data_IF_816107013547
#
_entry.id   IF_816107013547
#
_cell.length_a   1.000
_cell.length_b   1.000
_cell.length_c   1.000
_cell.angle_alpha   90.00
_cell.angle_beta   90.00
_cell.angle_gamma   90.00
#
_symmetry.space_group_name_H-M   'P 1'
#
loop_
_entity.id
_entity.type
_entity.pdbx_description
1 polymer ?
#
# COMPACT_ATOMS: atom_id res chain seq x y z
N UNK A 1 -17.76 -61.47 -28.91
CA UNK A 1 -17.38 -60.23 -29.79
C UNK A 1 -17.24 -59.18 -28.82
N UNK A 2 -16.10 -58.72 -28.92
CA UNK A 2 -15.00 -58.63 -29.89
C UNK A 2 -14.02 -57.96 -29.17
N UNK A 3 -12.86 -58.66 -28.57
CA UNK A 3 -11.32 -58.08 -28.79
C UNK A 3 -10.97 -56.77 -28.25
N UNK A 4 -10.19 -57.12 -27.18
CA UNK A 4 -8.59 -56.39 -27.11
C UNK A 4 -7.67 -55.35 -27.89
N UNK A 5 -7.49 -54.40 -26.84
CA UNK A 5 -6.30 -53.59 -27.20
C UNK A 5 -5.40 -52.85 -25.87
N UNK A 6 -4.40 -53.68 -26.19
CA UNK A 6 -3.15 -53.46 -24.33
C UNK A 6 -2.45 -52.20 -25.39
N UNK A 7 -1.96 -51.80 -24.14
CA UNK A 7 -0.90 -51.19 -23.82
C UNK A 7 0.01 -50.11 -24.80
N UNK A 8 0.75 -48.97 -24.37
CA UNK A 8 2.35 -48.62 -24.16
C UNK A 8 2.16 -47.26 -23.09
N UNK A 9 3.41 -47.51 -22.04
CA UNK A 9 4.17 -46.80 -21.61
C UNK A 9 4.92 -46.21 -22.44
N UNK A 10 5.12 -44.65 -22.41
CA UNK A 10 5.99 -43.80 -22.59
C UNK A 10 6.76 -42.97 -21.36
N UNK A 11 7.73 -43.45 -20.92
CA UNK A 11 8.67 -43.10 -19.87
C UNK A 11 9.52 -42.04 -21.01
N UNK A 12 9.57 -40.68 -20.47
CA UNK A 12 10.98 -40.07 -20.76
C UNK A 12 11.26 -39.70 -19.82
N UNK A 13 12.71 -39.96 -19.29
CA UNK A 13 13.81 -40.11 -18.33
C UNK A 13 14.64 -38.77 -19.51
N UNK A 14 15.18 -38.03 -18.88
CA UNK A 14 16.58 -37.28 -18.70
C UNK A 14 16.43 -35.72 -18.82
N UNK A 15 17.48 -34.80 -17.75
CA UNK A 15 18.87 -35.27 -17.17
C UNK A 15 19.14 -35.02 -15.82
N UNK A 16 19.94 -36.02 -15.24
CA UNK A 16 20.50 -35.68 -13.71
C UNK A 16 21.57 -34.48 -14.02
N UNK A 17 21.96 -33.23 -13.00
CA UNK A 17 22.98 -33.19 -12.62
C UNK A 17 23.14 -31.34 -12.91
N UNK A 18 23.31 -30.51 -12.16
CA UNK A 18 23.67 -29.18 -11.72
C UNK A 18 23.86 -29.61 -10.32
N UNK A 19 25.16 -30.01 -9.57
CA UNK A 19 25.32 -29.88 -8.09
C UNK A 19 25.60 -28.22 -8.25
N UNK A 20 24.88 -26.97 -7.33
CA UNK A 20 24.81 -26.30 -7.14
C UNK A 20 24.94 -26.03 -5.29
N UNK A 21 26.57 -26.18 -5.14
CA UNK A 21 27.11 -25.93 -3.60
C UNK A 21 26.45 -24.42 -3.50
N UNK A 22 24.91 -24.58 -2.88
CA UNK A 22 24.29 -23.15 -2.04
C UNK A 22 25.35 -23.21 -0.44
N UNK A 23 26.08 -22.70 -0.09
CA UNK A 23 26.51 -22.28 0.98
C UNK A 23 25.44 -22.14 2.05
N UNK A 24 25.60 -22.79 3.12
CA UNK A 24 24.40 -22.52 4.34
C UNK A 24 24.66 -21.04 4.59
N UNK A 25 23.68 -20.82 3.83
CA UNK A 25 22.73 -19.48 4.07
C UNK A 25 21.80 -19.60 5.31
N UNK A 26 22.55 -19.35 6.67
CA UNK A 26 21.38 -19.19 7.85
C UNK A 26 19.80 -19.37 8.13
N UNK A 27 19.41 -19.85 8.52
CA UNK A 27 17.87 -20.28 8.90
C UNK A 27 17.12 -18.76 8.51
N UNK A 28 16.43 -19.26 7.64
CA UNK A 28 15.34 -17.98 7.15
C UNK A 28 14.23 -17.96 8.50
N UNK A 29 14.86 -17.12 9.03
CA UNK A 29 13.83 -16.67 10.37
C UNK A 29 12.39 -16.06 9.71
N UNK A 30 11.18 -16.36 9.84
CA UNK A 30 10.17 -15.42 9.45
C UNK A 30 10.19 -14.19 9.83
N UNK A 31 10.37 -13.64 8.70
CA UNK A 31 9.97 -12.33 8.37
C UNK A 31 9.21 -11.82 9.58
N UNK A 32 8.76 -11.61 11.21
CA UNK A 32 7.90 -10.74 11.48
C UNK A 32 6.93 -10.10 10.83
N UNK A 33 5.65 -10.77 10.90
CA UNK A 33 4.49 -9.85 10.17
C UNK A 33 4.43 -8.27 11.30
N UNK A 34 5.40 -7.60 10.82
CA UNK A 34 4.98 -6.07 11.31
C UNK A 34 3.96 -5.25 10.75
N UNK A 35 2.76 -5.31 11.66
CA UNK A 35 1.30 -4.47 10.71
C UNK A 35 0.80 -4.06 12.46
N UNK A 36 0.37 -2.92 12.34
CA UNK A 36 -0.38 -2.07 13.82
C UNK A 36 -1.48 -2.04 13.14
N UNK A 37 -2.16 -2.35 13.77
CA UNK A 37 -3.81 -2.75 13.95
C UNK A 37 -4.26 -1.13 13.73
N UNK A 38 -5.43 -0.95 12.89
CA UNK A 38 -6.10 0.28 12.63
C UNK A 38 -6.20 1.44 13.51
N UNK A 39 -7.45 0.33 14.69
CA UNK A 39 -7.50 0.82 16.12
C UNK A 39 -6.53 1.26 16.79
N UNK A 40 -5.54 1.28 16.89
CA UNK A 40 -3.81 2.01 17.35
C UNK A 40 -4.14 3.19 17.21
N UNK A 41 -4.23 3.38 16.32
CA UNK A 41 -3.86 4.91 15.44
C UNK A 41 -5.22 6.01 15.90
N UNK A 42 -4.31 7.49 16.66
CA UNK A 42 -5.29 8.54 16.97
C UNK A 42 -6.47 8.68 16.33
N UNK A 43 -7.60 8.95 16.93
CA UNK A 43 -8.75 9.33 15.64
C UNK A 43 -8.70 10.96 15.94
N UNK A 44 -8.29 11.30 14.24
CA UNK A 44 -8.23 12.42 13.66
C UNK A 44 -9.63 13.37 13.48
N UNK A 45 -9.33 14.26 14.21
CA UNK A 45 -10.86 15.50 13.88
C UNK A 45 -11.35 15.68 12.77
N UNK A 46 -12.27 15.43 12.17
CA UNK A 46 -13.43 15.79 10.52
C UNK A 46 -13.90 16.97 10.80
N UNK A 47 -13.40 18.27 9.80
CA UNK A 47 -14.02 19.08 9.74
C UNK A 47 -15.17 19.21 8.14
N UNK A 48 -16.20 18.58 8.33
CA UNK A 48 -17.43 18.29 7.07
C UNK A 48 -17.58 19.96 6.25
N UNK A 49 -17.52 20.35 7.01
CA UNK A 49 -17.96 22.36 6.66
C UNK A 49 -17.24 23.01 6.09
N UNK A 50 -15.37 22.17 5.56
CA UNK A 50 -14.57 22.65 4.82
C UNK A 50 -14.78 22.45 3.54
N UNK A 51 -15.05 23.16 2.65
CA UNK A 51 -15.31 22.80 0.89
C UNK A 51 -14.78 23.91 0.04
N UNK A 52 -13.79 23.16 -1.06
CA UNK A 52 -13.70 24.47 -1.70
C UNK A 52 -14.08 24.69 -3.66
N UNK A 53 -14.45 25.43 -3.81
CA UNK A 53 -15.05 25.29 -5.05
C UNK A 53 -13.81 25.42 -6.16
N UNK A 54 -13.63 24.40 -6.76
CA UNK A 54 -12.26 24.40 -7.81
C UNK A 54 -13.36 24.61 -9.20
N UNK A 55 -12.66 25.62 -10.15
CA UNK A 55 -12.62 25.50 -11.28
C UNK A 55 -11.77 24.77 -12.52
N UNK A 56 -12.62 24.59 -13.14
CA UNK A 56 -11.57 24.52 -14.50
C UNK A 56 -11.63 22.80 -14.60
N UNK A 57 -12.09 21.71 -13.49
CA UNK A 57 -11.72 20.93 -13.39
C UNK A 57 -12.62 19.88 -14.75
N UNK A 58 -12.15 19.57 -15.48
CA UNK A 58 -12.29 18.95 -16.44
C UNK A 58 -12.79 17.11 -16.23
N UNK A 59 -13.98 17.54 -15.93
CA UNK A 59 -14.80 15.77 -14.79
C UNK A 59 -15.24 15.41 -16.19
N UNK A 60 -14.23 14.53 -16.93
CA UNK A 60 -14.71 13.25 -18.18
C UNK A 60 -15.67 12.46 -17.39
N UNK A 61 -17.00 13.42 -17.86
CA UNK A 61 -18.65 12.46 -17.70
C UNK A 61 -18.28 11.02 -18.70
N UNK A 62 -18.12 10.21 -18.17
CA UNK A 62 -18.08 8.77 -19.03
C UNK A 62 -19.39 8.69 -19.71
N UNK A 63 -19.87 9.71 -19.93
CA UNK A 63 -21.38 9.29 -20.98
C UNK A 63 -21.41 9.94 -22.38
N UNK A 64 -21.47 8.99 -23.28
CA UNK A 64 -21.22 9.43 -24.84
C UNK A 64 -20.81 10.70 -25.26
N UNK A 65 -19.80 9.68 -26.85
CA UNK A 65 -19.43 10.81 -27.77
C UNK A 65 -20.40 11.41 -28.07
N UNK A 66 -20.64 12.87 -28.13
CA UNK A 66 -21.51 13.95 -29.00
C UNK A 66 -20.91 15.23 -28.46
N UNK A 67 -19.73 15.67 -28.58
CA UNK A 67 -18.72 16.90 -28.56
C UNK A 67 -19.87 18.15 -29.16
N UNK A 68 -19.71 18.75 -28.16
CA UNK A 68 -19.06 20.45 -28.00
C UNK A 68 -20.37 21.12 -27.27
N UNK A 69 -20.26 21.37 -25.86
CA UNK A 69 -19.75 22.20 -24.93
C UNK A 69 -19.62 21.79 -23.69
N UNK A 70 -18.03 22.32 -23.61
CA UNK A 70 -17.03 21.94 -22.67
C UNK A 70 -17.41 22.81 -21.25
N UNK A 71 -18.99 22.27 -20.61
CA UNK A 71 -18.85 23.33 -19.63
C UNK A 71 -18.12 23.35 -18.39
N UNK A 72 -17.39 24.33 -17.79
CA UNK A 72 -16.50 24.38 -16.97
C UNK A 72 -17.49 24.67 -15.54
N UNK A 73 -17.59 23.48 -15.00
CA UNK A 73 -18.03 22.72 -13.81
C UNK A 73 -17.34 22.64 -12.81
N UNK A 74 -18.24 24.26 -11.78
CA UNK A 74 -17.35 24.24 -10.82
C UNK A 74 -17.69 22.83 -9.77
N UNK A 75 -16.60 22.12 -9.26
CA UNK A 75 -16.26 21.18 -8.43
C UNK A 75 -16.09 21.10 -7.25
N UNK A 76 -16.77 20.72 -5.97
CA UNK A 76 -17.09 20.90 -4.81
C UNK A 76 -16.19 19.93 -4.36
N UNK A 77 -15.20 20.25 -3.35
CA UNK A 77 -14.15 19.31 -2.66
C UNK A 77 -14.06 19.77 -1.37
N UNK A 78 -14.65 18.59 -0.66
CA UNK A 78 -14.19 18.48 0.80
C UNK A 78 -13.02 17.78 1.36
N UNK A 79 -12.49 19.06 2.32
CA UNK A 79 -11.43 19.56 3.21
C UNK A 79 -11.38 19.27 4.17
N UNK A 80 -11.73 17.97 5.19
CA UNK A 80 -12.15 17.62 6.11
C UNK A 80 -10.67 17.74 7.63
N UNK A 81 -9.62 17.98 6.85
CA UNK A 81 -8.45 18.11 7.48
C UNK A 81 -7.14 19.12 7.28
N UNK A 82 -8.07 20.14 6.91
CA UNK A 82 -7.52 21.81 6.76
C UNK A 82 -7.07 21.79 7.82
N UNK A 83 -7.21 21.71 8.84
CA UNK A 83 -6.56 22.12 10.34
C UNK A 83 -5.36 21.68 10.41
N UNK A 84 -5.42 20.58 10.13
CA UNK A 84 -3.53 19.71 9.83
C UNK A 84 -2.29 21.06 9.16
N UNK A 85 -3.53 21.83 8.46
CA UNK A 85 -2.08 22.96 7.67
C UNK A 85 -1.98 23.79 8.54
N UNK A 86 -1.76 24.18 9.77
CA UNK A 86 -1.45 25.15 10.53
C UNK A 86 -0.18 24.16 11.88
N UNK A 87 0.82 24.47 11.27
CA UNK A 87 2.10 23.22 12.09
C UNK A 87 1.78 23.67 14.02
N UNK A 88 1.75 25.17 13.71
CA UNK A 88 1.84 25.82 15.03
C UNK A 88 0.65 25.33 16.06
N UNK A 89 -0.07 24.96 15.91
CA UNK A 89 -1.64 24.53 16.35
C UNK A 89 -1.21 23.52 17.33
N UNK A 90 -1.38 24.06 18.41
CA UNK A 90 -1.98 22.86 19.74
C UNK A 90 -2.38 21.65 18.93
N UNK A 91 -3.17 21.58 18.49
CA UNK A 91 -4.23 20.07 18.04
C UNK A 91 -3.19 19.49 17.31
N UNK A 92 -2.82 20.40 16.09
CA UNK A 92 -1.77 19.31 15.27
C UNK A 92 -0.79 18.60 15.69
N UNK A 93 -0.10 19.52 16.82
CA UNK A 93 1.57 19.18 17.49
C UNK A 93 1.11 18.02 18.39
N UNK A 94 -0.26 18.11 19.15
CA UNK A 94 -0.78 16.62 19.60
C UNK A 94 -1.08 15.58 18.91
N UNK A 95 -1.25 15.73 17.77
CA UNK A 95 -1.76 14.81 16.73
C UNK A 95 -0.45 14.28 16.42
N UNK A 96 0.08 14.77 16.19
CA UNK A 96 1.57 14.60 15.39
C UNK A 96 2.70 14.03 16.13
N UNK A 97 2.21 13.87 18.13
CA UNK A 97 3.21 13.37 19.07
C UNK A 97 2.39 12.24 19.28
N UNK A 98 1.42 11.70 18.75
CA UNK A 98 0.51 10.59 18.79
C UNK A 98 0.71 9.33 17.89
N UNK A 99 0.76 10.18 16.73
CA UNK A 99 1.18 9.35 15.67
C UNK A 99 2.35 9.19 15.69
N UNK A 100 3.49 9.47 16.31
CA UNK A 100 4.96 9.64 16.62
C UNK A 100 5.05 8.48 17.73
N UNK A 101 4.37 8.68 18.52
CA UNK A 101 4.52 7.16 19.59
C UNK A 101 4.38 6.16 19.40
N UNK A 102 3.42 6.08 17.55
CA UNK A 102 3.18 4.62 17.88
C UNK A 102 4.41 4.44 16.39
N UNK A 103 4.81 5.44 15.72
CA UNK A 103 5.76 4.87 14.56
C UNK A 103 6.92 4.77 14.80
N UNK A 104 6.97 5.99 15.88
CA UNK A 104 8.66 5.37 16.44
C UNK A 104 9.21 3.73 17.35
N UNK A 105 8.59 3.15 17.72
CA UNK A 105 8.49 1.62 18.25
C UNK A 105 8.49 0.55 17.18
N UNK A 106 7.84 1.52 16.43
CA UNK A 106 7.35 0.54 14.67
C UNK A 106 8.88 0.59 13.91
N UNK A 107 9.44 1.75 13.61
CA UNK A 107 10.81 1.96 13.34
C UNK A 107 11.95 0.99 13.97
N UNK A 108 11.46 1.54 15.19
CA UNK A 108 12.51 0.79 16.32
C UNK A 108 13.01 -0.89 15.85
N UNK A 109 11.93 -1.47 15.65
CA UNK A 109 12.29 -3.08 15.31
C UNK A 109 12.11 -3.48 13.82
N UNK A 110 12.60 -2.09 13.02
CA UNK A 110 13.07 -2.87 11.76
C UNK A 110 14.98 -3.27 12.02
N UNK A 111 15.02 -4.64 11.22
CA UNK A 111 16.07 -5.46 11.37
C UNK A 111 17.29 -4.30 11.53
N UNK A 112 17.30 -3.71 9.71
CA UNK A 112 18.59 -3.33 9.05
C UNK A 112 18.86 -1.21 9.40
N UNK A 113 17.48 -0.99 10.66
CA UNK A 113 17.56 0.46 10.92
C UNK A 113 19.49 1.09 11.42
N UNK A 114 20.03 0.86 12.19
CA UNK A 114 21.14 0.93 12.37
C UNK A 114 22.20 0.55 11.29
N UNK A 115 22.51 -0.12 10.08
CA UNK A 115 22.74 0.10 9.03
C UNK A 115 22.38 1.15 8.06
N UNK A 116 21.26 1.17 7.90
CA UNK A 116 20.57 2.11 7.42
C UNK A 116 21.19 3.62 7.69
N UNK A 117 21.76 4.06 9.03
CA UNK A 117 21.93 5.14 9.67
C UNK A 117 23.60 5.26 10.20
N UNK A 118 24.05 4.05 9.26
CA UNK A 118 25.49 4.39 9.10
C UNK A 118 25.93 4.72 7.96
N UNK A 119 25.29 5.02 6.40
CA UNK A 119 25.03 5.08 5.98
C UNK A 119 25.42 7.03 5.03
#
# INVERSE_FOLDING_TARGET
MRTLLLLVLAGCSLPQGVAQERGSMGKSEPLPSISIPPATYPTARRDENIVDDFDGIKVMLLYELHLRDLCECIVQVGDPYRWLEDPDAPETRQFVSELNAISEPFLAKAPNREDIRKK
#
